data_IF_395710074572
#
_entry.id   IF_395710074572
#
_cell.length_a   1.000
_cell.length_b   1.000
_cell.length_c   1.000
_cell.angle_alpha   90.00
_cell.angle_beta   90.00
_cell.angle_gamma   90.00
#
_symmetry.space_group_name_H-M   'P 1'
#
loop_
_entity.id
_entity.type
_entity.pdbx_description
1 polymer ?
#
# COMPACT_ATOMS: atom_id res chain seq x y z
N UNK A 1 -14.69 11.92 11.59
CA UNK A 1 -14.13 10.87 11.36
C UNK A 1 -13.86 9.71 12.09
N UNK A 2 -14.26 8.90 12.54
CA UNK A 2 -13.79 7.64 13.61
C UNK A 2 -12.08 6.97 13.17
N UNK A 3 -11.54 7.08 14.14
CA UNK A 3 -10.54 6.62 13.64
C UNK A 3 -10.50 5.14 12.77
N UNK A 4 -12.02 3.68 13.38
CA UNK A 4 -12.44 3.14 12.37
C UNK A 4 -12.33 3.22 11.09
N UNK A 5 -13.22 4.48 10.95
CA UNK A 5 -13.04 4.60 9.32
C UNK A 5 -11.68 5.16 8.55
N UNK A 6 -10.98 5.53 9.37
CA UNK A 6 -10.10 5.80 8.88
C UNK A 6 -8.93 4.76 8.54
N UNK A 7 -8.94 4.03 9.58
CA UNK A 7 -8.14 2.48 8.97
C UNK A 7 -8.79 1.69 7.97
N UNK A 8 -10.03 1.68 7.84
CA UNK A 8 -10.97 1.02 7.22
C UNK A 8 -10.30 1.47 5.59
N UNK A 9 -9.93 3.04 5.37
CA UNK A 9 -9.34 3.20 4.06
C UNK A 9 -8.25 3.44 3.87
N UNK A 10 -7.40 3.18 5.17
CA UNK A 10 -6.03 2.60 4.65
C UNK A 10 -5.57 1.08 4.12
N UNK A 11 -6.64 1.01 4.88
CA UNK A 11 -6.62 -1.22 4.37
C UNK A 11 -6.88 -0.71 3.08
N UNK A 12 -7.99 -0.17 2.56
CA UNK A 12 -8.56 -0.31 0.98
C UNK A 12 -7.31 0.61 0.08
N UNK A 13 -6.75 1.76 0.55
CA UNK A 13 -5.03 1.78 -0.27
C UNK A 13 -3.91 1.12 -0.18
N UNK A 14 -4.10 0.21 1.03
CA UNK A 14 -2.81 -0.53 0.94
C UNK A 14 -2.95 -1.84 0.35
N UNK A 15 -4.50 -2.21 0.11
CA UNK A 15 -5.13 -3.73 -0.66
C UNK A 15 -4.99 -2.79 -2.14
N UNK A 16 -5.15 -2.05 -2.88
CA UNK A 16 -4.97 -0.89 -3.86
C UNK A 16 -3.92 -0.98 -4.57
N UNK A 17 -2.22 -0.64 -3.36
CA UNK A 17 -1.36 -0.46 -4.27
C UNK A 17 -0.67 -1.87 -4.16
N UNK A 18 -1.43 -3.02 -3.00
CA UNK A 18 -0.74 -4.33 -3.02
C UNK A 18 -1.35 -4.93 -4.49
N UNK A 19 -2.36 -4.43 -5.12
CA UNK A 19 -2.41 -4.84 -6.35
C UNK A 19 -1.83 -4.37 -7.13
N UNK A 20 -1.62 -2.65 -7.32
CA UNK A 20 -0.65 -2.39 -8.17
C UNK A 20 0.99 -3.25 -8.14
N UNK A 21 1.17 -3.15 -7.62
CA UNK A 21 3.15 -3.88 -7.06
C UNK A 21 2.76 -4.44 -8.20
N UNK A 22 1.74 -6.00 -7.70
CA UNK A 22 1.72 -7.10 -8.40
C UNK A 22 1.50 -7.14 -9.56
N UNK A 23 0.84 -5.65 -10.68
CA UNK A 23 0.51 -5.97 -12.24
C UNK A 23 1.70 -5.72 -12.38
N UNK A 24 2.38 -4.62 -11.71
CA UNK A 24 3.74 -4.04 -12.31
C UNK A 24 4.87 -5.06 -12.24
N UNK A 25 4.63 -6.24 -11.80
CA UNK A 25 5.97 -6.80 -11.09
C UNK A 25 5.72 -7.83 -12.49
N UNK A 26 4.78 -8.23 -12.88
CA UNK A 26 4.08 -9.41 -13.74
C UNK A 26 4.19 -8.75 -15.47
N UNK A 27 4.30 -7.21 -15.22
CA UNK A 27 4.49 -6.31 -16.57
C UNK A 27 6.27 -6.06 -17.11
N UNK A 28 6.29 -6.81 -18.18
CA UNK A 28 7.94 -6.99 -18.94
C UNK A 28 8.21 -5.09 -19.23
N UNK A 29 9.15 -5.21 -19.27
CA UNK A 29 9.88 -3.38 -19.18
C UNK A 29 9.73 -2.42 -17.57
N UNK A 30 8.98 -3.03 -16.66
CA UNK A 30 8.93 -2.15 -16.06
C UNK A 30 9.42 -1.51 -14.95
N UNK A 31 9.49 -0.15 -14.49
CA UNK A 31 10.50 0.39 -13.66
C UNK A 31 11.06 -0.23 -12.47
N UNK A 32 11.96 -0.81 -12.36
CA UNK A 32 12.08 -1.05 -11.08
C UNK A 32 12.23 -0.05 -10.04
N UNK A 33 12.26 1.47 -10.10
CA UNK A 33 12.06 2.44 -9.40
C UNK A 33 10.89 2.72 -9.05
N UNK A 34 9.77 2.57 -9.72
CA UNK A 34 8.01 2.32 -9.49
C UNK A 34 7.91 1.31 -8.87
N UNK A 35 8.20 0.51 -9.20
CA UNK A 35 8.19 -0.73 -8.01
C UNK A 35 8.83 -0.41 -6.65
N UNK A 36 9.85 -0.23 -6.47
CA UNK A 36 10.45 0.71 -5.14
C UNK A 36 9.87 1.56 -4.02
N UNK A 37 8.78 2.45 -5.56
CA UNK A 37 8.08 3.32 -4.65
C UNK A 37 7.27 3.03 -3.92
N UNK A 38 6.42 2.21 -4.76
CA UNK A 38 5.21 1.33 -4.37
C UNK A 38 4.94 0.57 -3.20
N UNK A 39 6.23 -0.21 -3.27
CA UNK A 39 6.50 -0.84 -1.78
C UNK A 39 6.99 -0.04 -0.46
N UNK A 40 7.43 1.21 -0.93
CA UNK A 40 7.86 1.60 0.37
C UNK A 40 6.49 2.48 0.61
N UNK A 41 5.73 2.84 -0.19
CA UNK A 41 4.13 3.00 -0.11
C UNK A 41 3.64 2.29 0.85
N UNK A 42 3.79 1.09 0.41
CA UNK A 42 3.00 0.12 0.95
C UNK A 42 3.08 -0.17 2.40
N UNK A 43 4.30 -0.17 2.93
CA UNK A 43 5.19 -0.20 3.81
C UNK A 43 4.69 0.56 5.33
N UNK A 44 4.39 2.30 4.78
CA UNK A 44 4.38 3.09 5.39
C UNK A 44 2.50 3.13 5.83
N UNK A 45 1.92 2.66 5.06
CA UNK A 45 0.34 2.34 4.98
C UNK A 45 0.34 1.26 6.02
N UNK A 46 1.09 0.30 6.15
CA UNK A 46 0.75 -1.22 6.80
C UNK A 46 1.14 0.06 8.27
N UNK A 47 2.59 0.06 8.19
CA UNK A 47 2.90 0.81 9.47
C UNK A 47 1.68 1.81 10.43
N UNK A 48 1.07 2.57 9.87
CA UNK A 48 -0.04 3.64 9.78
C UNK A 48 -0.68 2.64 10.28
N UNK A 49 -1.27 1.67 9.94
CA UNK A 49 -2.35 0.81 10.69
C UNK A 49 -2.42 -0.27 11.57
N UNK A 50 -0.99 -0.13 11.73
CA UNK A 50 -0.32 -1.15 12.97
C UNK A 50 -0.53 -0.01 14.19
N UNK A 51 -0.32 1.17 13.86
CA UNK A 51 0.05 1.97 14.96
C UNK A 51 -1.31 2.38 14.85
N UNK A 52 -2.28 2.75 14.74
CA UNK A 52 -4.11 3.15 14.68
C UNK A 52 -4.87 2.03 15.43
N UNK A 53 -3.57 0.80 15.51
CA UNK A 53 -4.84 -0.89 15.83
C UNK A 53 -4.23 -1.20 16.50
N UNK A 54 -3.18 -1.34 17.72
CA UNK A 54 -2.54 -1.67 17.78
C UNK A 54 -2.23 -1.26 19.46
#
# INVERSE_FOLDING_TARGET
>A
MSVVDHVAELQKKHAELSLKVEKEQKSPGTNYFAIATMKKQKLRLKEEIHRLTS
#
